data_IF_753014923627
#
_entry.id   IF_753014923627
#
_cell.length_a   1.000
_cell.length_b   1.000
_cell.length_c   1.000
_cell.angle_alpha   90.00
_cell.angle_beta   90.00
_cell.angle_gamma   90.00
#
_symmetry.space_group_name_H-M   'P 1'
#
loop_
_entity.id
_entity.type
_entity.pdbx_description
1 polymer ?
#
# COMPACT_ATOMS: atom_id res chain seq x y z
N UNK A 1 -32.92 -9.13 26.58
CA UNK A 1 -33.35 -8.36 25.78
C UNK A 1 -32.32 -6.99 25.79
N UNK A 2 -31.89 -6.75 24.65
CA UNK A 2 -32.10 -6.94 23.27
C UNK A 2 -30.66 -6.26 22.46
N UNK A 3 -29.92 -7.05 21.62
CA UNK A 3 -28.72 -6.95 20.70
C UNK A 3 -28.80 -5.50 20.23
N UNK A 4 -27.63 -4.75 20.14
CA UNK A 4 -28.12 -3.36 19.67
C UNK A 4 -26.64 -3.99 18.07
N UNK A 5 -27.77 -4.27 17.40
CA UNK A 5 -27.45 -4.58 16.07
C UNK A 5 -27.81 -3.85 14.88
N UNK A 6 -27.21 -2.61 14.71
CA UNK A 6 -27.42 -1.82 13.92
C UNK A 6 -26.93 -2.22 12.39
N UNK A 7 -28.00 -2.61 11.67
CA UNK A 7 -28.07 -2.96 10.23
C UNK A 7 -27.65 -1.83 9.21
N UNK A 8 -26.79 -1.80 8.85
CA UNK A 8 -26.24 -0.39 7.66
C UNK A 8 -26.86 -0.98 6.91
N UNK A 9 -28.39 -0.98 6.48
CA UNK A 9 -28.65 -0.70 5.14
C UNK A 9 -27.71 0.12 4.04
N UNK A 10 -27.27 -0.62 3.00
CA UNK A 10 -26.24 0.06 1.89
C UNK A 10 -27.08 0.45 0.84
N UNK A 11 -27.96 1.05 0.40
CA UNK A 11 -28.78 1.33 -0.42
C UNK A 11 -27.82 1.94 -1.79
N UNK A 12 -27.07 0.77 -2.42
CA UNK A 12 -26.28 0.54 -3.45
C UNK A 12 -27.62 1.89 -4.73
N UNK A 13 -27.19 2.71 -4.98
CA UNK A 13 -27.80 3.88 -6.22
C UNK A 13 -26.93 2.83 -7.17
N UNK A 14 -27.17 2.21 -8.16
CA UNK A 14 -26.72 1.51 -9.52
C UNK A 14 -26.77 2.62 -10.25
N UNK A 15 -26.10 3.47 -10.37
CA UNK A 15 -26.04 4.24 -11.63
C UNK A 15 -25.41 3.59 -12.71
N UNK A 16 -26.25 2.94 -13.87
CA UNK A 16 -25.97 2.98 -15.14
C UNK A 16 -24.45 3.18 -15.81
N UNK A 17 -23.73 1.76 -15.32
CA UNK A 17 -22.76 1.88 -16.44
C UNK A 17 -23.01 1.75 -18.40
N UNK A 18 -22.66 2.77 -18.66
CA UNK A 18 -23.56 2.75 -20.34
C UNK A 18 -22.61 2.26 -21.23
N UNK A 19 -22.70 1.39 -21.46
CA UNK A 19 -21.91 0.43 -22.56
C UNK A 19 -21.39 1.19 -23.61
N UNK A 20 -20.30 1.71 -23.51
CA UNK A 20 -19.31 2.24 -24.97
C UNK A 20 -19.50 1.71 -25.95
N UNK A 21 -20.27 1.74 -26.83
CA UNK A 21 -19.99 0.81 -28.41
C UNK A 21 -18.78 0.93 -28.87
N UNK A 22 -17.85 0.04 -28.45
CA UNK A 22 -16.52 0.22 -29.03
C UNK A 22 -16.65 0.13 -30.84
N UNK A 23 -17.05 1.23 -31.50
CA UNK A 23 -17.02 1.20 -33.17
C UNK A 23 -16.05 0.23 -33.40
N UNK A 24 -16.44 -0.70 -34.43
CA UNK A 24 -15.35 -1.01 -35.22
C UNK A 24 -14.67 -0.29 -36.73
N UNK A 25 -13.22 -0.51 -35.97
CA UNK A 25 -12.48 0.05 -37.10
C UNK A 25 -12.08 -0.95 -38.23
N UNK A 26 -12.89 -0.58 -39.61
CA UNK A 26 -12.26 -1.23 -40.96
C UNK A 26 -10.97 -1.42 -41.25
N UNK A 27 -10.15 -2.38 -41.43
CA UNK A 27 -8.45 -2.36 -41.70
C UNK A 27 -8.39 -2.71 -43.05
N UNK A 28 -8.48 -1.27 -43.66
CA UNK A 28 -7.99 -2.01 -44.95
C UNK A 28 -6.94 -2.34 -45.47
N UNK A 29 -7.13 -3.64 -46.50
CA UNK A 29 -6.28 -4.26 -46.27
C UNK A 29 -5.30 -4.02 -47.61
N UNK A 30 -3.59 -3.63 -46.78
CA UNK A 30 -2.56 -3.52 -47.56
C UNK A 30 -1.85 -4.35 -47.91
N UNK A 31 -1.70 -4.36 -49.15
CA UNK A 31 -1.02 -5.42 -50.02
C UNK A 31 0.25 -5.60 -50.30
N UNK A 32 0.85 -6.00 -49.51
CA UNK A 32 2.38 -6.32 -49.05
C UNK A 32 2.35 -7.43 -50.22
N UNK A 33 2.76 -6.98 -51.46
CA UNK A 33 4.26 -7.41 -52.19
C UNK A 33 5.50 -7.51 -52.06
N UNK A 34 5.91 -8.80 -52.42
CA UNK A 34 7.12 -8.87 -52.43
C UNK A 34 8.71 -8.65 -51.51
N UNK A 35 8.84 -10.35 -50.78
CA UNK A 35 9.85 -10.47 -50.27
C UNK A 35 10.17 -11.69 -50.18
N UNK A 36 10.41 -12.42 -50.58
CA UNK A 36 11.05 -13.73 -51.17
C UNK A 36 12.65 -13.59 -50.16
N UNK A 37 12.68 -14.21 -49.15
CA UNK A 37 14.14 -14.65 -48.47
C UNK A 37 14.35 -15.66 -47.91
N UNK A 38 14.54 -16.30 -49.10
CA UNK A 38 14.84 -17.64 -48.61
C UNK A 38 16.35 -18.37 -48.18
N UNK A 39 16.47 -18.45 -46.90
CA UNK A 39 17.87 -19.60 -46.30
C UNK A 39 18.36 -18.64 -45.30
N UNK A 40 18.68 -18.72 -44.01
CA UNK A 40 19.25 -19.21 -43.07
C UNK A 40 18.30 -19.44 -41.67
N UNK A 41 18.47 -20.28 -41.32
CA UNK A 41 18.11 -20.74 -40.02
C UNK A 41 18.20 -20.09 -39.00
N UNK A 42 17.15 -19.14 -38.47
CA UNK A 42 17.12 -18.20 -37.66
C UNK A 42 16.73 -19.02 -36.50
N UNK A 43 17.15 -19.98 -35.79
CA UNK A 43 16.80 -20.79 -34.45
C UNK A 43 16.33 -19.65 -33.50
N UNK A 44 15.34 -19.07 -33.71
CA UNK A 44 14.47 -18.53 -32.42
C UNK A 44 14.56 -19.56 -31.27
N UNK A 45 15.57 -18.97 -30.52
CA UNK A 45 15.81 -19.75 -29.29
C UNK A 45 14.73 -19.58 -28.28
N UNK A 46 13.98 -20.33 -27.80
CA UNK A 46 12.71 -20.50 -27.12
C UNK A 46 13.29 -19.36 -25.48
N UNK A 47 12.54 -18.18 -25.44
CA UNK A 47 12.48 -17.72 -24.27
C UNK A 47 12.17 -18.51 -23.19
N UNK A 48 13.16 -18.52 -21.93
CA UNK A 48 13.06 -19.17 -20.78
C UNK A 48 11.61 -19.16 -20.12
N UNK A 49 11.02 -20.15 -19.79
CA UNK A 49 9.20 -19.65 -19.25
C UNK A 49 9.46 -18.96 -18.23
N UNK A 50 8.36 -17.49 -18.47
CA UNK A 50 8.75 -16.72 -17.50
C UNK A 50 8.23 -17.58 -15.89
N UNK A 51 9.02 -17.37 -14.84
CA UNK A 51 8.37 -18.00 -13.92
C UNK A 51 7.18 -16.61 -13.11
N UNK A 52 6.17 -17.42 -12.93
CA UNK A 52 4.85 -16.28 -12.93
C UNK A 52 4.91 -17.69 -10.76
N UNK A 53 4.80 -16.74 -9.94
CA UNK A 53 5.16 -17.40 -8.36
C UNK A 53 3.70 -17.08 -8.18
N UNK A 54 2.53 -17.44 -7.94
CA UNK A 54 1.22 -17.26 -6.98
C UNK A 54 1.46 -16.85 -5.25
N UNK A 55 0.87 -15.44 -4.97
CA UNK A 55 0.96 -15.48 -3.80
C UNK A 55 -0.30 -15.75 -2.84
N UNK A 56 0.06 -16.57 -1.66
CA UNK A 56 -1.40 -17.03 -0.91
C UNK A 56 -1.36 -16.09 -0.10
N UNK A 57 -2.67 -15.68 -0.13
CA UNK A 57 -3.45 -14.72 1.42
C UNK A 57 -2.64 -14.98 2.34
N UNK A 58 -1.85 -16.39 3.27
CA UNK A 58 -1.50 -16.54 3.95
C UNK A 58 0.13 -16.14 4.09
N UNK A 59 0.51 -16.08 3.09
CA UNK A 59 2.09 -15.99 2.74
C UNK A 59 2.14 -13.80 2.99
N UNK A 60 1.10 -13.08 2.09
CA UNK A 60 0.78 -11.75 2.17
C UNK A 60 0.30 -11.18 3.54
N UNK A 61 -0.55 -11.96 4.10
CA UNK A 61 -0.57 -11.64 5.87
C UNK A 61 0.11 -11.54 6.68
N UNK A 62 0.76 -12.34 6.62
CA UNK A 62 1.91 -12.85 7.25
C UNK A 62 3.37 -11.65 7.08
N UNK A 63 3.51 -11.32 6.37
CA UNK A 63 4.30 -10.06 5.49
C UNK A 63 3.79 -8.95 5.83
N UNK A 64 2.57 -8.54 5.74
CA UNK A 64 2.38 -7.25 6.11
C UNK A 64 1.99 -6.78 7.99
N UNK A 65 1.64 -8.22 8.21
CA UNK A 65 1.58 -7.92 9.77
C UNK A 65 3.13 -7.98 10.37
N UNK A 66 3.92 -8.39 9.95
CA UNK A 66 5.71 -8.63 10.10
C UNK A 66 5.84 -6.48 9.96
N UNK A 67 5.74 -6.45 8.49
CA UNK A 67 6.06 -4.94 8.46
C UNK A 67 5.15 -4.50 9.71
N UNK A 68 4.12 -4.32 10.01
CA UNK A 68 3.37 -3.81 11.07
C UNK A 68 3.92 -3.76 12.26
N UNK A 69 3.93 -4.74 12.94
CA UNK A 69 4.90 -5.03 13.93
C UNK A 69 6.12 -4.30 13.74
N UNK A 70 6.97 -4.37 12.96
CA UNK A 70 8.09 -3.41 12.90
C UNK A 70 7.89 -2.50 13.26
N UNK A 71 7.03 -1.53 12.76
CA UNK A 71 7.07 -0.63 12.56
C UNK A 71 6.83 0.30 13.97
N UNK A 72 5.54 -0.61 14.69
CA UNK A 72 5.03 -0.60 15.74
C UNK A 72 6.22 -0.71 16.85
N UNK A 73 7.21 -1.51 16.51
CA UNK A 73 7.85 -1.21 17.78
C UNK A 73 9.51 -0.48 17.28
N UNK A 74 9.30 -0.26 16.32
CA UNK A 74 10.42 0.86 15.83
C UNK A 74 9.86 2.35 16.24
N UNK A 75 8.88 2.39 16.12
CA UNK A 75 8.37 3.95 16.85
C UNK A 75 7.68 3.74 18.07
N UNK A 76 7.54 2.58 18.74
CA UNK A 76 6.70 2.48 19.68
C UNK A 76 5.67 2.91 20.11
N UNK A 77 4.55 3.25 18.76
CA UNK A 77 2.93 3.26 18.53
C UNK A 77 2.53 2.18 18.55
N UNK A 78 0.94 2.94 18.50
CA UNK A 78 -0.33 1.73 18.57
C UNK A 78 -0.03 1.86 16.56
N UNK A 79 -0.67 0.26 16.51
CA UNK A 79 -1.01 -0.42 14.89
C UNK A 79 -1.77 1.16 14.32
N UNK A 80 -2.33 1.24 14.34
CA UNK A 80 -3.51 2.51 13.14
C UNK A 80 -2.39 3.54 12.78
N UNK A 81 -2.06 3.99 13.96
CA UNK A 81 -0.45 5.28 13.40
C UNK A 81 0.41 4.08 12.60
N UNK A 82 1.22 2.81 13.00
CA UNK A 82 1.84 2.52 11.88
C UNK A 82 1.20 1.98 10.63
N UNK A 83 0.34 1.51 10.64
CA UNK A 83 -0.60 1.42 9.29
C UNK A 83 -0.72 2.45 8.69
N UNK A 84 -1.49 3.88 9.21
CA UNK A 84 -1.09 5.20 8.71
C UNK A 84 0.16 5.12 7.66
N UNK A 85 0.85 5.57 8.69
CA UNK A 85 2.88 5.56 8.30
C UNK A 85 2.61 4.84 6.80
N UNK A 86 2.51 2.99 7.01
CA UNK A 86 2.90 1.74 6.10
C UNK A 86 2.52 2.32 4.71
N UNK A 87 1.06 3.08 5.12
CA UNK A 87 0.15 3.63 3.44
C UNK A 87 0.89 4.97 3.11
N UNK A 88 1.26 5.74 3.64
CA UNK A 88 1.77 7.04 3.45
C UNK A 88 3.16 6.85 2.88
N UNK A 89 3.72 5.80 3.35
CA UNK A 89 5.32 6.00 1.99
C UNK A 89 5.42 4.14 1.23
N UNK A 90 3.81 3.94 1.61
CA UNK A 90 3.10 2.96 0.45
C UNK A 90 4.07 1.48 0.45
N UNK A 91 4.28 1.23 1.83
CA UNK A 91 4.93 0.07 1.98
C UNK A 91 6.53 -0.17 2.24
N UNK A 92 7.05 1.24 1.77
CA UNK A 92 8.45 1.33 1.41
C UNK A 92 9.25 1.06 2.90
N UNK A 93 9.65 0.19 3.74
CA UNK A 93 10.34 -0.13 5.23
C UNK A 93 11.95 1.10 4.60
N UNK A 94 12.39 1.10 3.99
CA UNK A 94 13.60 1.85 3.67
C UNK A 94 13.23 2.97 4.11
N UNK A 95 12.26 3.84 3.35
CA UNK A 95 11.62 5.07 3.33
C UNK A 95 11.17 5.50 4.42
N UNK A 96 10.87 5.04 5.47
CA UNK A 96 10.22 4.88 6.83
C UNK A 96 11.30 5.39 7.44
N UNK A 97 12.13 4.31 7.84
CA UNK A 97 13.57 4.19 8.38
C UNK A 97 14.39 5.28 8.21
N UNK A 98 14.54 5.75 6.90
CA UNK A 98 15.38 6.57 6.78
C UNK A 98 14.74 8.32 6.92
N UNK A 99 13.90 8.61 6.78
CA UNK A 99 12.78 9.37 7.39
C UNK A 99 12.85 9.32 8.96
N UNK A 100 12.84 8.24 9.57
CA UNK A 100 13.30 8.69 11.17
C UNK A 100 14.85 8.93 11.37
N UNK A 101 15.87 8.17 10.84
CA UNK A 101 16.84 8.56 10.87
C UNK A 101 17.13 10.01 10.42
N UNK A 102 16.55 10.78 9.63
CA UNK A 102 16.74 12.28 9.32
C UNK A 102 16.15 13.23 10.41
N UNK A 103 14.89 12.66 10.25
CA UNK A 103 14.19 13.87 10.91
C UNK A 103 13.66 13.66 12.25
N UNK A 104 14.02 12.41 13.17
CA UNK A 104 13.64 12.16 14.08
C UNK A 104 12.19 11.41 14.36
N UNK A 105 11.99 10.79 15.04
CA UNK A 105 10.66 10.09 15.81
C UNK A 105 9.39 11.19 16.22
N UNK A 106 9.62 12.04 16.86
CA UNK A 106 8.55 13.40 17.49
C UNK A 106 8.03 13.66 15.84
N UNK A 107 8.77 13.99 15.07
CA UNK A 107 8.65 14.76 13.48
C UNK A 107 7.45 14.07 12.73
N UNK A 108 8.15 12.81 12.36
CA UNK A 108 7.17 11.60 11.93
C UNK A 108 5.63 11.49 12.63
N UNK A 109 5.95 11.23 13.84
CA UNK A 109 4.53 11.25 14.84
C UNK A 109 3.71 12.90 14.52
N UNK A 110 3.75 13.57 14.63
CA UNK A 110 3.51 14.97 14.25
C UNK A 110 2.85 15.35 13.37
N UNK A 111 4.04 14.86 12.09
CA UNK A 111 3.08 14.18 10.74
C UNK A 111 2.15 13.72 10.36
N UNK A 112 2.22 12.52 11.12
CA UNK A 112 1.27 11.29 11.19
C UNK A 112 -0.13 11.73 12.36
N UNK A 113 -0.10 13.21 12.30
CA UNK A 113 -1.32 13.50 13.53
C UNK A 113 -1.55 12.53 14.95
N UNK A 114 -0.73 12.70 15.23
CA UNK A 114 0.24 11.65 16.35
C UNK A 114 0.46 12.83 17.92
N UNK A 115 -0.88 12.72 18.38
CA UNK A 115 0.16 14.30 19.49
C UNK A 115 1.39 13.30 20.14
N UNK A 116 2.21 13.69 20.04
CA UNK A 116 3.67 13.28 21.12
C UNK A 116 2.65 13.55 22.56
N UNK A 117 3.67 12.35 23.36
CA UNK A 117 2.91 12.20 24.86
C UNK A 117 3.75 13.83 25.65
N UNK A 118 3.50 14.57 25.45
CA UNK A 118 3.84 16.28 26.33
C UNK A 118 4.58 15.34 27.38
N UNK A 119 5.48 15.37 27.89
CA UNK A 119 6.22 15.35 29.26
C UNK A 119 5.40 16.00 30.52
N UNK A 120 4.58 15.98 31.08
CA UNK A 120 3.97 16.54 32.00
C UNK A 120 4.98 16.55 33.03
N UNK A 121 5.49 17.58 33.12
CA UNK A 121 6.81 18.53 34.25
C UNK A 121 5.87 18.19 35.45
N UNK A 122 6.69 17.52 36.46
CA UNK A 122 6.45 16.85 37.72
C UNK A 122 6.23 17.86 38.66
N UNK A 123 5.89 19.03 38.09
CA UNK A 123 5.35 20.62 38.80
C UNK A 123 5.34 20.01 40.71
N UNK A 124 5.92 19.43 41.64
CA UNK A 124 5.81 19.34 42.66
C UNK A 124 5.73 20.50 43.18
N UNK A 125 4.50 21.10 43.88
CA UNK A 125 4.35 22.32 44.77
C UNK A 125 5.56 22.46 45.96
N UNK A 126 5.91 23.48 46.15
CA UNK A 126 6.96 24.12 47.34
C UNK A 126 6.12 23.60 48.68
N UNK A 127 6.53 22.89 49.53
CA UNK A 127 5.87 22.48 50.54
C UNK A 127 6.41 24.01 51.51
N UNK A 128 5.35 24.18 51.35
CA UNK A 128 5.11 25.67 53.08
C UNK A 128 5.33 24.86 54.53
N UNK A 129 6.71 25.32 54.21
CA UNK A 129 6.77 24.66 55.61
C UNK A 129 6.28 25.80 57.59
N UNK A 130 5.93 25.49 58.27
CA UNK A 130 5.30 25.92 59.09
C UNK A 130 5.50 25.03 60.69
#
# INVERSE_FOLDING_TARGET
MASDDELYDYDYDDEELEDVDSEGVEMEEDDCDGGHLEDEDDVSVPEPPVKCLAITKEALSNAQQEDLTAVMNLFNIKQHHARADLIRYRWNMERITDQMERKGQDIMLMEAGVASPHQEGNDVPPGHGA
#
